data_IF_592290151592
#
_entry.id   IF_592290151592
#
_cell.length_a   1.000
_cell.length_b   1.000
_cell.length_c   1.000
_cell.angle_alpha   90.00
_cell.angle_beta   90.00
_cell.angle_gamma   90.00
#
_symmetry.space_group_name_H-M   'P 1'
#
loop_
_entity.id
_entity.type
_entity.pdbx_description
1 polymer ?
#
# COMPACT_ATOMS: atom_id res chain seq x y z
N UNK A 1 14.89 -8.79 -2.99
CA UNK A 1 13.52 -7.41 -2.56
C UNK A 1 12.48 -6.77 -2.98
N UNK A 2 13.50 -6.38 -4.36
CA UNK A 2 12.41 -6.01 -5.24
C UNK A 2 11.02 -6.54 -5.94
N UNK A 3 11.33 -7.86 -6.25
CA UNK A 3 10.22 -8.90 -6.69
C UNK A 3 9.14 -9.01 -5.44
N UNK A 4 9.73 -8.82 -4.06
CA UNK A 4 9.10 -9.29 -2.74
C UNK A 4 7.85 -8.65 -2.46
N UNK A 5 8.43 -7.18 -3.06
CA UNK A 5 7.72 -5.68 -3.12
C UNK A 5 6.55 -5.86 -3.83
N UNK A 6 6.84 -5.99 -4.99
CA UNK A 6 5.80 -6.02 -6.01
C UNK A 6 4.73 -7.45 -5.94
N UNK A 7 4.98 -8.42 -5.23
CA UNK A 7 4.35 -9.37 -4.98
C UNK A 7 3.17 -9.34 -3.74
N UNK A 8 3.66 -8.45 -2.65
CA UNK A 8 3.05 -7.52 -1.75
C UNK A 8 1.69 -7.01 -2.30
N UNK A 9 2.30 -5.72 -3.28
CA UNK A 9 1.38 -4.88 -4.09
C UNK A 9 -0.10 -5.65 -4.87
N UNK A 10 0.43 -6.63 -5.35
CA UNK A 10 -0.30 -7.68 -5.69
C UNK A 10 -1.18 -8.61 -4.73
N UNK A 11 -0.37 -9.10 -4.11
CA UNK A 11 -1.87 -9.87 -2.73
C UNK A 11 -2.51 -8.85 -2.71
N UNK A 12 -2.19 -7.34 -1.95
CA UNK A 12 -2.63 -6.46 -1.60
C UNK A 12 -3.86 -5.91 -2.37
N UNK A 13 -3.67 -5.32 -3.82
CA UNK A 13 -4.61 -4.83 -5.25
C UNK A 13 -5.88 -6.35 -5.15
N UNK A 14 -4.86 -7.36 -4.69
CA UNK A 14 -6.23 -8.50 -5.11
C UNK A 14 -6.99 -8.63 -3.70
N UNK A 15 -6.84 -7.97 -2.81
CA UNK A 15 -7.55 -8.18 -1.70
C UNK A 15 -8.11 -6.82 -1.76
N UNK A 16 -8.28 -5.66 -2.27
CA UNK A 16 -9.19 -4.78 -3.01
C UNK A 16 -10.18 -4.95 -3.77
N UNK A 17 -9.76 -5.83 -4.49
CA UNK A 17 -10.88 -6.85 -5.25
C UNK A 17 -12.02 -7.32 -4.74
N UNK A 18 -11.61 -8.48 -3.84
CA UNK A 18 -12.15 -8.92 -3.16
C UNK A 18 -12.99 -8.19 -1.73
N UNK A 19 -12.14 -6.78 -1.17
CA UNK A 19 -13.10 -6.57 -0.18
C UNK A 19 -14.31 -5.49 -1.13
N UNK A 20 -13.89 -4.66 -2.40
CA UNK A 20 -14.92 -4.32 -3.10
C UNK A 20 -15.99 -5.52 -3.51
N UNK A 21 -16.16 -6.62 -3.44
CA UNK A 21 -16.96 -7.72 -3.88
C UNK A 21 -17.50 -7.39 -2.53
N UNK A 22 -16.94 -7.73 -1.45
CA UNK A 22 -17.55 -7.77 -0.35
C UNK A 22 -18.94 -6.68 0.31
N UNK A 23 -18.22 -5.24 -0.04
CA UNK A 23 -18.80 -4.18 0.11
C UNK A 23 -20.11 -4.06 -0.82
N UNK A 24 -20.37 -4.40 -1.95
CA UNK A 24 -21.15 -4.78 -2.96
C UNK A 24 -22.37 -6.18 -1.99
N UNK A 25 -22.00 -6.94 -1.64
CA UNK A 25 -22.52 -7.80 -0.95
C UNK A 25 -23.19 -7.16 0.58
N UNK A 26 -22.63 -6.75 0.92
CA UNK A 26 -23.08 -5.87 2.49
C UNK A 26 -24.00 -5.14 1.73
N UNK A 27 -24.53 -4.57 1.12
CA UNK A 27 -25.23 -3.40 -0.01
C UNK A 27 -26.48 -4.03 -0.23
N UNK A 28 -26.24 -5.36 -0.48
CA UNK A 28 -27.03 -6.11 -0.72
C UNK A 28 -27.67 -7.64 0.28
N UNK A 29 -27.54 -7.07 1.61
CA UNK A 29 -27.35 -7.53 2.52
C UNK A 29 -27.37 -9.60 2.53
N UNK A 30 -26.16 -10.02 1.75
CA UNK A 30 -25.53 -10.89 1.13
C UNK A 30 -24.44 -11.52 1.29
N UNK A 31 -23.62 -10.90 2.61
CA UNK A 31 -22.47 -11.34 2.80
C UNK A 31 -22.53 -12.40 3.88
N UNK A 32 -22.49 -13.08 3.70
CA UNK A 32 -22.14 -14.83 4.48
C UNK A 32 -21.28 -15.37 4.50
N UNK A 33 -20.15 -14.16 4.86
CA UNK A 33 -18.85 -14.78 5.01
C UNK A 33 -18.06 -14.65 6.30
N UNK A 34 -18.68 -13.71 6.73
CA UNK A 34 -18.34 -13.56 8.63
C UNK A 34 -16.98 -11.81 8.17
N UNK A 35 -16.69 -11.99 7.04
CA UNK A 35 -15.67 -10.86 7.32
C UNK A 35 -16.39 -9.89 6.77
N UNK A 36 -15.93 -8.25 7.07
CA UNK A 36 -16.84 -7.14 6.84
C UNK A 36 -15.41 -6.11 5.28
N UNK A 37 -15.99 -5.38 4.87
CA UNK A 37 -15.56 -4.65 3.66
C UNK A 37 -14.27 -4.51 4.59
N UNK A 38 -14.77 -3.36 5.55
CA UNK A 38 -13.57 -2.52 5.91
C UNK A 38 -12.21 -3.33 6.35
N UNK A 39 -12.99 -4.66 7.33
CA UNK A 39 -11.38 -5.29 7.77
C UNK A 39 -10.41 -6.16 7.08
N UNK A 40 -11.19 -6.16 5.28
CA UNK A 40 -10.56 -6.68 4.05
C UNK A 40 -9.48 -5.55 3.73
N UNK A 41 -10.49 -4.43 3.69
CA UNK A 41 -9.71 -3.08 2.75
C UNK A 41 -8.53 -2.76 4.03
N UNK A 42 -8.68 -2.76 5.67
CA UNK A 42 -7.80 -2.61 6.21
C UNK A 42 -6.22 -3.89 5.75
N UNK A 43 -6.62 -4.45 5.70
CA UNK A 43 -5.48 -6.12 6.14
C UNK A 43 -4.97 -5.64 4.27
N UNK A 44 -5.57 -5.34 3.18
CA UNK A 44 -5.30 -5.35 1.84
C UNK A 44 -3.76 -3.80 2.15
N UNK A 45 -4.66 -2.85 3.18
CA UNK A 45 -3.88 -1.68 2.80
C UNK A 45 -2.71 -2.06 3.27
N UNK A 46 -2.56 -2.92 4.47
CA UNK A 46 -1.16 -3.40 5.29
C UNK A 46 -0.14 -4.07 4.37
N UNK A 47 -0.40 -4.96 3.64
CA UNK A 47 -0.14 -5.44 2.35
C UNK A 47 0.61 -4.50 1.12
N UNK A 48 -0.44 -3.36 0.84
CA UNK A 48 -0.41 -2.57 -0.47
C UNK A 48 1.33 -1.63 0.49
N UNK A 49 0.81 -1.14 1.75
CA UNK A 49 1.76 -0.50 2.37
C UNK A 49 3.30 -0.98 2.41
N UNK A 50 3.00 -2.39 2.50
CA UNK A 50 4.74 -3.23 3.08
C UNK A 50 5.20 -3.27 1.67
N UNK A 51 4.21 -3.27 0.89
CA UNK A 51 5.47 -3.52 -1.21
C UNK A 51 5.73 -2.40 -1.37
N UNK A 52 4.99 -1.00 -1.31
CA UNK A 52 5.70 0.11 -1.27
C UNK A 52 7.09 0.62 -0.28
N UNK A 53 6.92 1.00 0.79
CA UNK A 53 8.12 0.44 1.77
C UNK A 53 9.28 -0.03 1.00
N UNK A 54 9.06 -1.32 0.40
CA UNK A 54 10.33 -2.41 0.28
C UNK A 54 10.37 -1.47 -1.21
N UNK A 55 9.73 -1.54 -2.34
CA UNK A 55 10.02 -0.40 -3.43
C UNK A 55 11.04 0.70 -2.98
N UNK A 56 10.29 1.59 -1.84
CA UNK A 56 11.06 2.67 -1.97
C UNK A 56 12.67 2.27 -1.71
N UNK A 57 12.75 1.37 -0.54
CA UNK A 57 13.94 0.92 -0.36
C UNK A 57 14.97 -0.02 -1.12
N UNK A 58 14.38 -0.33 -2.28
CA UNK A 58 15.14 -0.57 -3.30
C UNK A 58 15.44 0.14 -4.24
N UNK A 59 14.51 1.04 -4.15
CA UNK A 59 15.18 2.84 -5.21
C UNK A 59 15.70 3.19 -4.82
N UNK A 60 15.64 3.74 -3.18
CA UNK A 60 16.99 4.28 -2.66
C UNK A 60 18.41 3.45 -2.74
N UNK A 61 18.27 2.28 -2.57
CA UNK A 61 19.83 1.43 -3.31
C UNK A 61 20.33 2.06 -3.95
N UNK A 62 19.59 1.84 -5.44
CA UNK A 62 19.82 2.08 -6.80
C UNK A 62 20.33 3.51 -6.61
N UNK A 63 19.51 4.54 -6.63
CA UNK A 63 19.68 5.95 -6.25
C UNK A 63 21.23 5.99 -5.60
N UNK A 64 21.62 5.71 -4.52
CA UNK A 64 22.20 5.86 -3.93
C UNK A 64 24.05 5.16 -4.81
N UNK A 65 23.66 3.73 -5.10
CA UNK A 65 24.27 3.21 -6.27
C UNK A 65 25.32 4.14 -7.22
N UNK A 66 23.55 4.58 -8.26
CA UNK A 66 23.88 5.46 -9.20
C UNK A 66 25.00 7.04 -8.76
N UNK A 67 24.25 7.19 -7.59
CA UNK A 67 25.22 8.96 -7.50
C UNK A 67 26.56 8.47 -7.06
N UNK A 68 26.82 6.98 -6.09
CA UNK A 68 28.11 7.30 -6.21
C UNK A 68 28.98 6.83 -7.35
N UNK A 69 28.40 5.86 -8.40
CA UNK A 69 28.93 5.59 -9.67
C UNK A 69 29.40 7.16 -10.59
N UNK A 70 28.07 7.93 -10.58
CA UNK A 70 28.53 9.51 -10.87
C UNK A 70 29.59 10.16 -10.57
N UNK A 71 30.34 10.26 -9.57
CA UNK A 71 31.19 10.60 -9.15
C UNK A 71 32.76 10.52 -10.40
N UNK A 72 32.01 9.84 -11.37
CA UNK A 72 33.32 9.18 -12.08
C UNK A 72 32.95 9.84 -13.28
N UNK A 73 31.31 9.57 -13.58
CA UNK A 73 30.61 9.93 -15.09
C UNK A 73 30.03 11.34 -14.79
N UNK A 74 30.25 11.60 -16.14
CA UNK A 74 29.37 13.23 -16.30
C UNK A 74 28.14 13.07 -16.94
N UNK A 75 27.20 11.74 -16.61
CA UNK A 75 25.68 11.69 -16.88
C UNK A 75 24.68 12.20 -16.19
N UNK A 76 24.30 13.25 -15.76
CA UNK A 76 23.18 13.52 -14.68
C UNK A 76 21.80 13.17 -14.87
N UNK A 77 21.48 12.99 -16.39
CA UNK A 77 20.31 12.30 -16.72
C UNK A 77 19.75 11.49 -15.79
N UNK A 78 20.33 10.26 -15.94
CA UNK A 78 20.03 9.05 -15.18
C UNK A 78 19.74 9.03 -13.70
N UNK A 79 20.52 9.70 -12.67
CA UNK A 79 20.55 10.26 -11.43
C UNK A 79 19.17 11.14 -10.91
N UNK A 80 18.67 12.13 -11.83
CA UNK A 80 17.53 12.20 -11.65
C UNK A 80 16.15 11.68 -11.76
N UNK A 81 16.33 10.87 -13.16
CA UNK A 81 15.24 9.69 -13.06
C UNK A 81 15.44 8.60 -11.69
N UNK A 82 16.21 8.65 -11.35
CA UNK A 82 16.63 7.51 -10.34
C UNK A 82 16.07 8.16 -8.89
N UNK A 83 16.14 9.54 -8.41
CA UNK A 83 15.49 10.23 -7.60
C UNK A 83 13.97 10.61 -7.80
N UNK A 84 13.76 10.81 -9.04
CA UNK A 84 12.09 10.57 -9.66
C UNK A 84 11.65 9.45 -8.93
N UNK A 85 12.02 8.79 -9.30
CA UNK A 85 11.48 7.05 -8.98
C UNK A 85 11.22 6.64 -7.22
N UNK A 86 12.87 6.59 -6.68
CA UNK A 86 12.71 7.05 -5.12
C UNK A 86 11.76 7.90 -4.46
N UNK A 87 11.73 8.59 -5.06
CA UNK A 87 10.56 10.10 -4.94
C UNK A 87 9.07 9.21 -4.67
N UNK A 88 9.14 9.14 -5.67
CA UNK A 88 7.46 8.46 -5.91
C UNK A 88 7.39 7.46 -5.07
N UNK A 89 7.77 6.58 -4.44
CA UNK A 89 7.64 5.62 -4.03
C UNK A 89 7.71 5.99 -2.53
N UNK A 90 8.21 7.55 -1.96
CA UNK A 90 8.15 7.73 -0.81
C UNK A 90 7.18 8.40 -0.37
N UNK A 91 6.64 8.85 -1.66
CA UNK A 91 5.03 10.07 -1.46
C UNK A 91 4.21 8.72 -1.60
N UNK A 92 4.39 7.46 -2.11
CA UNK A 92 3.07 6.47 -2.18
C UNK A 92 3.37 5.82 -0.97
N UNK A 93 4.67 5.84 -0.28
CA UNK A 93 4.51 5.45 1.50
C UNK A 93 3.31 6.00 1.73
N UNK A 94 3.80 7.50 2.29
CA UNK A 94 3.01 8.21 3.10
C UNK A 94 1.56 8.57 2.45
N UNK A 95 1.02 8.25 1.50
CA UNK A 95 -0.50 8.22 0.66
C UNK A 95 -1.17 6.83 1.17
N UNK A 96 -0.20 6.21 1.43
CA UNK A 96 -0.79 4.79 1.94
C UNK A 96 -0.83 4.34 3.44
N UNK A 97 0.49 5.13 4.31
CA UNK A 97 0.06 5.41 5.43
C UNK A 97 -0.97 6.39 5.95
N UNK A 98 -1.93 7.01 5.30
CA UNK A 98 -3.18 7.80 5.29
C UNK A 98 -4.03 6.96 5.04
N UNK A 99 -3.80 6.31 3.80
CA UNK A 99 -4.99 5.60 3.83
C UNK A 99 -5.37 4.75 5.02
N UNK A 100 -4.53 4.00 5.49
CA UNK A 100 -4.20 2.61 6.71
C UNK A 100 -4.74 3.30 7.79
N UNK A 101 -4.50 4.86 7.79
CA UNK A 101 -4.87 4.94 9.01
C UNK A 101 -6.57 5.22 9.21
N UNK A 102 -6.78 5.78 7.67
CA UNK A 102 -8.26 6.22 7.62
C UNK A 102 -9.23 4.93 7.62
N UNK A 103 -8.32 3.75 7.28
CA UNK A 103 -9.39 2.21 6.95
C UNK A 103 -9.89 2.03 8.41
N UNK A 104 -8.46 2.15 9.45
CA UNK A 104 -8.20 1.71 11.02
C UNK A 104 -9.30 2.66 11.01
N UNK A 105 -9.67 3.66 11.77
CA UNK A 105 -10.56 4.38 11.92
C UNK A 105 -11.66 3.93 11.83
N UNK A 106 -12.28 3.73 10.43
CA UNK A 106 -13.64 3.07 9.52
C UNK A 106 -14.20 1.73 10.38
N UNK A 107 -12.84 0.75 10.57
CA UNK A 107 -13.07 -0.08 11.14
C UNK A 107 -13.29 0.07 12.78
N UNK A 108 -12.85 0.94 13.45
CA UNK A 108 -12.84 1.32 15.24
C UNK A 108 -14.40 1.69 15.16
N UNK A 109 -14.93 2.55 14.09
CA UNK A 109 -16.11 2.80 14.19
C UNK A 109 -17.21 2.21 13.80
N UNK A 110 -16.95 1.07 12.98
CA UNK A 110 -18.10 -0.12 12.90
C UNK A 110 -18.19 -0.95 13.70
N UNK A 111 -16.54 -1.30 14.70
CA UNK A 111 -17.03 -2.04 16.03
C UNK A 111 -17.90 -1.54 17.15
N UNK A 112 -17.43 0.05 17.14
CA UNK A 112 -18.19 0.85 18.25
C UNK A 112 -19.85 0.92 17.59
N UNK A 113 -20.24 0.90 16.52
CA UNK A 113 -21.66 0.53 16.26
C UNK A 113 -21.83 -0.79 17.04
N UNK A 114 -21.47 -1.59 16.00
CA UNK A 114 -22.31 -2.72 16.43
C UNK A 114 -22.14 -3.17 18.08
N UNK A 115 -21.41 -2.59 18.94
CA UNK A 115 -21.35 -2.82 20.47
C UNK A 115 -22.34 -2.00 20.59
N UNK A 116 -23.01 -0.68 20.05
CA UNK A 116 -23.84 0.19 20.80
C UNK A 116 -24.86 -0.47 20.07
N UNK A 117 -25.36 -1.11 19.30
CA UNK A 117 -26.36 -1.98 18.60
C UNK A 117 -26.61 -2.93 19.91
N UNK A 118 -25.83 -3.16 20.43
CA UNK A 118 -26.31 -4.45 21.49
C UNK A 118 -26.54 -4.51 22.59
#
# INVERSE_FOLDING_TARGET
MEKVGVAFLVAGYSNYIYAANLDILDAQDRNNTGQTSEEVFLFSQRLVLLGYILLWIVASNRLYIKDFSNIYREENNDLVAYQNVANSYLISVFANLMRLEAFNKLNEDEIQEEKNEE
#
